data_IF_989878883488
#
_entry.id   IF_989878883488
#
_cell.length_a   1.000
_cell.length_b   1.000
_cell.length_c   1.000
_cell.angle_alpha   90.00
_cell.angle_beta   90.00
_cell.angle_gamma   90.00
#
_symmetry.space_group_name_H-M   'P 1'
#
loop_
_entity.id
_entity.type
_entity.pdbx_description
1 polymer ?
#
# COMPACT_ATOMS: atom_id res chain seq x y z
N UNK A 1 0.34 -25.99 -19.36
CA UNK A 1 2.05 -25.19 -19.79
C UNK A 1 0.89 -23.93 -19.88
N UNK A 2 0.17 -23.31 -19.05
CA UNK A 2 -0.52 -21.91 -19.20
C UNK A 2 0.59 -20.90 -20.08
N UNK A 3 0.56 -20.60 -21.20
CA UNK A 3 1.25 -19.57 -22.13
C UNK A 3 1.42 -18.10 -21.34
N UNK A 4 3.18 -17.95 -21.36
CA UNK A 4 3.35 -16.65 -20.86
C UNK A 4 2.44 -15.55 -21.96
N UNK A 5 1.42 -14.62 -21.12
CA UNK A 5 0.89 -13.79 -22.42
C UNK A 5 1.77 -12.67 -22.42
N UNK A 6 2.25 -11.69 -22.33
CA UNK A 6 2.84 -10.42 -22.68
C UNK A 6 1.58 -10.01 -23.11
N UNK A 7 0.54 -8.96 -22.36
CA UNK A 7 -0.28 -8.29 -22.80
C UNK A 7 -1.67 -8.49 -22.73
N UNK A 8 -2.10 -9.68 -22.35
CA UNK A 8 -3.61 -10.27 -22.12
C UNK A 8 -4.00 -9.54 -20.73
N UNK A 9 -5.53 -9.00 -20.69
CA UNK A 9 -6.00 -8.49 -19.77
C UNK A 9 -5.89 -9.30 -18.74
N UNK A 10 -5.32 -9.24 -17.68
CA UNK A 10 -5.46 -10.38 -15.56
C UNK A 10 -6.76 -10.82 -15.38
N UNK A 11 -6.42 -11.96 -15.21
CA UNK A 11 -7.55 -12.47 -15.07
C UNK A 11 -8.68 -11.79 -13.70
N UNK A 12 -10.25 -11.75 -14.08
CA UNK A 12 -10.87 -11.36 -12.54
C UNK A 12 -9.97 -11.29 -11.14
N UNK A 13 -9.55 -12.27 -11.05
CA UNK A 13 -8.80 -12.46 -9.85
C UNK A 13 -7.75 -11.68 -9.54
N UNK A 14 -6.73 -11.62 -10.54
CA UNK A 14 -5.85 -10.71 -10.36
C UNK A 14 -5.88 -9.38 -10.34
N UNK A 15 -7.06 -8.90 -10.95
CA UNK A 15 -7.72 -7.79 -11.59
C UNK A 15 -8.22 -6.85 -9.54
N UNK A 16 -8.60 -8.04 -8.97
CA UNK A 16 -9.38 -7.82 -7.93
C UNK A 16 -8.35 -7.75 -7.08
N UNK A 17 -7.30 -8.82 -7.05
CA UNK A 17 -6.11 -8.57 -6.24
C UNK A 17 -5.38 -7.28 -6.04
N UNK A 18 -4.91 -7.01 -7.58
CA UNK A 18 -4.42 -5.32 -7.84
C UNK A 18 -5.13 -4.42 -7.42
N UNK A 19 -6.64 -4.31 -7.71
CA UNK A 19 -7.83 -3.21 -6.90
C UNK A 19 -7.26 -2.89 -4.77
N UNK A 20 -7.61 -4.29 -4.60
CA UNK A 20 -6.93 -4.69 -2.82
C UNK A 20 -5.95 -3.55 -3.26
N UNK A 21 -4.98 -4.07 -3.36
CA UNK A 21 -3.72 -3.52 -3.18
C UNK A 21 -3.68 -1.85 -3.12
N UNK A 22 -4.47 -1.63 -4.44
CA UNK A 22 -4.33 0.25 -4.66
C UNK A 22 -4.93 0.80 -3.20
N UNK A 23 -6.45 0.16 -3.20
CA UNK A 23 -7.00 0.75 -2.12
C UNK A 23 -6.23 0.67 -0.63
N UNK A 24 -5.60 -0.67 -0.50
CA UNK A 24 -4.48 -0.58 0.86
C UNK A 24 -3.67 0.67 0.93
N UNK A 25 -3.08 1.07 -0.12
CA UNK A 25 -1.98 2.12 -0.49
C UNK A 25 -2.66 3.37 -0.06
N UNK A 26 -3.74 3.52 -0.56
CA UNK A 26 -4.49 4.76 -0.24
C UNK A 26 -5.27 4.91 0.91
N UNK A 27 -5.58 3.67 1.98
CA UNK A 27 -6.08 3.67 3.45
C UNK A 27 -4.72 4.25 4.07
N UNK A 28 -3.55 3.53 3.78
CA UNK A 28 -2.25 3.97 4.38
C UNK A 28 -1.71 4.98 4.61
N UNK A 29 -1.58 5.83 2.56
CA UNK A 29 -1.56 7.00 2.57
C UNK A 29 -2.36 8.86 3.06
N UNK A 30 -3.69 8.02 3.61
CA UNK A 30 -4.22 8.86 3.86
C UNK A 30 -4.28 8.86 5.81
N UNK A 31 -3.87 7.94 6.64
CA UNK A 31 -3.01 7.43 7.96
C UNK A 31 -1.23 8.90 7.93
N UNK A 32 -0.77 8.27 6.83
CA UNK A 32 0.49 9.03 6.91
C UNK A 32 0.41 10.66 7.03
N UNK A 33 -0.78 11.17 5.79
CA UNK A 33 -0.96 12.67 5.83
C UNK A 33 -1.27 12.91 6.70
N UNK A 34 -2.24 12.58 7.27
CA UNK A 34 -2.43 12.59 8.85
C UNK A 34 -1.80 12.70 9.90
N UNK A 35 -0.88 11.72 9.70
CA UNK A 35 0.33 11.98 10.38
C UNK A 35 1.70 12.71 10.74
N UNK A 36 1.89 13.34 9.42
CA UNK A 36 2.58 14.37 9.04
C UNK A 36 2.19 15.52 9.72
N UNK A 37 0.83 16.05 9.16
CA UNK A 37 0.27 17.07 10.35
C UNK A 37 0.10 17.24 11.86
N UNK A 38 0.58 15.97 12.54
CA UNK A 38 0.39 16.08 13.93
C UNK A 38 1.67 15.28 14.58
N UNK A 39 2.60 14.61 13.52
CA UNK A 39 3.81 14.36 14.32
C UNK A 39 5.15 15.28 14.73
N UNK A 40 5.37 15.20 15.52
CA UNK A 40 6.81 16.01 16.03
C UNK A 40 7.87 15.96 15.18
N UNK A 41 8.70 17.13 15.19
CA UNK A 41 9.58 17.22 14.59
C UNK A 41 10.50 15.84 14.24
N UNK A 42 11.16 15.14 14.95
CA UNK A 42 11.63 13.92 14.85
C UNK A 42 11.01 12.82 14.15
N UNK A 43 9.60 12.93 14.35
CA UNK A 43 8.76 11.68 13.77
C UNK A 43 8.32 12.17 12.24
N UNK A 44 8.30 13.66 12.19
CA UNK A 44 7.84 14.07 10.77
C UNK A 44 8.60 13.51 9.70
N UNK A 45 9.90 13.44 9.73
CA UNK A 45 10.70 12.98 8.83
C UNK A 45 10.37 11.31 7.96
N UNK A 46 10.35 10.78 8.97
CA UNK A 46 9.61 9.13 8.88
C UNK A 46 8.28 8.95 8.05
N UNK A 47 7.42 10.19 8.85
CA UNK A 47 5.86 9.39 8.13
C UNK A 47 5.49 10.52 6.35
N UNK A 48 6.53 11.27 6.13
CA UNK A 48 6.69 12.12 4.83
C UNK A 48 7.16 11.14 4.29
N UNK A 49 8.38 10.22 4.52
CA UNK A 49 8.81 9.29 3.47
C UNK A 49 7.67 8.46 3.14
N UNK A 50 7.27 7.71 4.26
CA UNK A 50 6.05 6.69 3.74
C UNK A 50 4.82 7.36 2.99
N UNK A 51 4.40 8.41 3.47
CA UNK A 51 3.70 9.44 2.48
C UNK A 51 3.56 9.18 1.21
N UNK A 52 5.22 10.12 1.09
CA UNK A 52 5.82 9.88 -0.38
C UNK A 52 5.94 8.86 -1.07
N UNK A 53 6.23 7.29 -0.78
CA UNK A 53 6.26 6.10 -1.26
C UNK A 53 4.67 5.77 -1.92
N UNK A 54 4.00 5.65 -0.77
CA UNK A 54 2.33 5.58 -0.64
C UNK A 54 1.95 6.21 -1.90
N UNK A 55 2.00 7.17 -1.46
CA UNK A 55 1.45 8.54 -3.23
C UNK A 55 1.61 7.83 -4.10
N UNK A 56 3.35 7.82 -4.39
CA UNK A 56 3.71 6.98 -5.87
C UNK A 56 2.98 5.79 -5.82
N UNK A 57 3.03 4.94 -5.04
CA UNK A 57 2.53 3.57 -5.53
C UNK A 57 0.90 3.47 -5.32
N UNK A 58 0.40 4.46 -5.01
CA UNK A 58 -1.07 4.50 -5.09
C UNK A 58 -1.46 4.73 -7.06
N UNK A 59 -0.80 5.98 -7.16
CA UNK A 59 -0.82 6.27 -8.91
C UNK A 59 -0.49 5.37 -9.41
N UNK A 60 0.85 4.61 -9.29
CA UNK A 60 1.13 3.68 -10.12
C UNK A 60 0.17 2.52 -10.30
N UNK A 61 -0.26 2.19 -9.30
CA UNK A 61 -1.45 1.19 -9.34
C UNK A 61 -2.78 1.53 -10.29
N UNK A 62 -2.93 2.91 -9.58
CA UNK A 62 -4.12 3.04 -10.07
C UNK A 62 -4.42 3.31 -12.12
N UNK A 63 -2.48 3.55 -12.72
CA UNK A 63 -2.17 3.85 -13.69
C UNK A 63 -2.57 2.17 -14.14
N UNK A 64 -2.17 1.40 -13.84
CA UNK A 64 -1.84 -0.08 -13.82
C UNK A 64 -3.52 -0.67 -14.13
N UNK A 65 -4.67 -0.09 -13.46
CA UNK A 65 -5.67 -0.80 -13.58
C UNK A 65 -6.33 -0.31 -14.44
N UNK A 66 -6.22 1.28 -14.89
CA UNK A 66 -6.80 2.08 -15.44
C UNK A 66 -6.35 1.14 -17.31
N UNK A 67 -4.71 0.94 -17.38
CA UNK A 67 -5.01 0.14 -18.65
C UNK A 67 -5.45 -1.12 -18.74
N UNK A 68 -6.05 -1.73 -17.55
CA UNK A 68 -6.77 -3.23 -17.77
C UNK A 68 -8.43 -2.60 -18.18
N UNK A 69 -8.84 -1.58 -18.36
CA UNK A 69 -10.22 -0.89 -18.84
C UNK A 69 -11.22 -0.56 -17.89
N UNK A 70 -10.40 -0.59 -16.25
CA UNK A 70 -11.02 -0.46 -15.08
C UNK A 70 -10.84 0.73 -14.65
N UNK A 71 -11.86 1.70 -14.16
CA UNK A 71 -11.39 3.22 -13.12
C UNK A 71 -10.96 2.76 -12.10
N UNK A 72 -9.45 3.39 -11.81
CA UNK A 72 -8.79 3.09 -10.73
C UNK A 72 -9.75 3.87 -9.55
N UNK A 73 -10.03 3.26 -8.78
CA UNK A 73 -11.24 3.60 -7.48
C UNK A 73 -10.39 5.35 -6.76
N UNK A 74 -10.37 6.41 -7.90
CA UNK A 74 -9.42 7.91 -7.38
C UNK A 74 -10.16 8.97 -6.27
N UNK A 75 -11.41 8.46 -6.52
CA UNK A 75 -12.06 9.61 -5.34
C UNK A 75 -13.35 9.42 -4.89
N UNK A 76 -13.59 7.82 -4.65
CA UNK A 76 -14.60 7.57 -3.63
C UNK A 76 -16.03 7.28 -4.12
N UNK A 77 -16.07 6.93 -5.87
CA UNK A 77 -17.22 6.94 -6.56
C UNK A 77 -17.69 5.06 -6.77
N UNK A 78 -16.91 4.44 -6.07
CA UNK A 78 -17.33 2.98 -5.63
C UNK A 78 -17.28 3.10 -4.19
N UNK A 79 -18.44 3.79 -3.45
CA UNK A 79 -19.18 3.60 -2.39
C UNK A 79 -20.00 2.35 -1.89
N UNK A 80 -20.11 0.73 -1.99
CA UNK A 80 -20.66 0.26 -1.41
C UNK A 80 -19.65 -0.75 -1.27
N UNK A 81 -18.10 -1.36 -0.87
CA UNK A 81 -17.06 -2.11 -0.35
C UNK A 81 -16.54 -1.58 0.82
N UNK A 82 -16.76 0.19 1.38
CA UNK A 82 -16.48 0.91 2.39
C UNK A 82 -16.67 0.55 3.59
N UNK A 83 -16.78 -0.63 4.55
CA UNK A 83 -17.36 -0.73 5.49
C UNK A 83 -16.07 -1.39 6.86
N UNK A 84 -14.88 -1.44 6.16
CA UNK A 84 -13.98 -2.32 7.25
C UNK A 84 -12.78 -1.76 6.72
N UNK A 85 -11.96 -1.20 5.80
CA UNK A 85 -10.89 -1.17 5.28
C UNK A 85 -10.15 0.27 6.03
N UNK A 86 -11.28 1.65 5.57
CA UNK A 86 -11.08 2.52 6.47
C UNK A 86 -10.87 3.15 7.76
N UNK A 87 -11.69 2.18 8.68
CA UNK A 87 -11.46 1.48 9.73
C UNK A 87 -10.32 0.82 10.74
N UNK A 88 -9.25 0.24 9.92
CA UNK A 88 -8.34 -0.03 10.17
C UNK A 88 -7.44 0.72 11.04
N UNK A 89 -7.50 1.93 10.38
CA UNK A 89 -6.38 2.81 10.49
C UNK A 89 -6.52 3.71 11.40
N UNK A 90 -8.14 4.41 11.50
CA UNK A 90 -8.59 4.76 12.61
C UNK A 90 -8.74 4.62 13.96
N UNK A 91 -8.32 2.96 14.18
CA UNK A 91 -8.14 2.46 15.45
C UNK A 91 -6.52 2.44 15.82
N UNK A 92 -5.57 2.96 14.80
CA UNK A 92 -4.17 3.14 15.26
C UNK A 92 -3.74 4.92 15.65
N UNK A 93 -4.97 5.41 15.29
CA UNK A 93 -5.04 6.87 15.56
C UNK A 93 -5.44 6.69 17.44
N UNK A 94 -6.03 5.89 17.49
CA UNK A 94 -6.84 5.72 18.50
C UNK A 94 -6.78 5.57 20.03
N UNK A 95 -5.26 4.29 20.00
CA UNK A 95 -4.73 4.06 21.05
C UNK A 95 -3.38 3.53 21.19
N UNK A 96 -3.21 4.73 22.14
CA UNK A 96 -2.05 4.94 22.83
C UNK A 96 -1.69 4.34 23.74
N UNK A 97 -0.82 2.76 23.71
CA UNK A 97 -0.12 1.96 24.13
C UNK A 97 1.01 1.07 23.59
N UNK A 98 1.97 1.86 22.38
CA UNK A 98 2.56 1.23 22.17
C UNK A 98 3.79 2.69 21.34
N UNK A 99 5.01 2.46 20.54
CA UNK A 99 5.87 2.87 19.94
C UNK A 99 5.30 3.68 18.30
N UNK A 100 4.83 4.68 18.24
CA UNK A 100 4.42 4.86 16.94
C UNK A 100 5.06 4.35 16.25
N UNK A 101 6.22 3.81 15.92
CA UNK A 101 7.29 2.92 15.28
C UNK A 101 6.83 1.35 14.91
N UNK A 102 6.09 0.78 16.20
CA UNK A 102 5.72 -0.13 15.91
C UNK A 102 4.59 -0.27 15.74
N UNK A 103 3.41 0.68 15.37
CA UNK A 103 2.28 1.10 15.13
C UNK A 103 1.96 1.54 13.34
N UNK A 104 3.48 1.91 12.93
CA UNK A 104 3.63 2.11 11.43
C UNK A 104 4.25 0.34 10.77
N UNK A 105 4.89 -0.43 11.72
CA UNK A 105 5.31 -1.80 11.34
C UNK A 105 3.92 -2.33 11.33
N UNK A 106 2.83 -2.55 12.38
CA UNK A 106 1.59 -3.43 12.14
C UNK A 106 0.44 -2.68 11.10
N UNK A 107 0.33 -1.44 10.73
CA UNK A 107 -0.19 -0.96 9.42
C UNK A 107 0.43 -1.55 8.62
N UNK A 108 1.64 -1.30 8.23
CA UNK A 108 2.59 -1.58 7.12
C UNK A 108 2.75 -3.00 6.57
N UNK A 109 2.57 -4.23 7.42
CA UNK A 109 2.30 -5.48 7.34
C UNK A 109 1.10 -5.72 6.33
N UNK A 110 -0.11 -5.26 6.46
CA UNK A 110 -1.41 -5.51 6.07
C UNK A 110 -1.04 -5.06 4.29
N UNK A 111 0.26 -4.16 4.26
CA UNK A 111 0.18 -3.70 2.64
C UNK A 111 1.33 -4.59 2.40
N UNK A 112 2.15 -5.17 2.59
CA UNK A 112 3.22 -6.42 2.56
C UNK A 112 2.54 -7.51 2.11
N UNK A 113 1.50 -7.95 2.98
CA UNK A 113 0.59 -8.98 2.87
C UNK A 113 -0.57 -9.13 1.09
N UNK A 114 -1.05 -7.35 0.81
CA UNK A 114 -1.96 -7.27 -0.41
C UNK A 114 -1.06 -7.04 -1.92
N UNK A 115 0.81 -7.25 -1.38
CA UNK A 115 1.57 -7.27 -2.42
C UNK A 115 1.78 -8.72 -2.98
N UNK A 116 1.73 -9.58 -1.26
CA UNK A 116 2.10 -10.86 -1.76
C UNK A 116 0.91 -11.66 -2.41
N UNK A 117 -0.47 -11.42 -2.13
CA UNK A 117 -1.49 -11.98 -2.69
C UNK A 117 -1.18 -11.12 -4.05
N UNK A 118 -1.57 -10.04 -4.04
CA UNK A 118 -1.36 -9.65 -6.21
C UNK A 118 -0.25 -9.98 -6.44
N UNK A 119 0.98 -10.48 -6.21
CA UNK A 119 2.03 -10.96 -7.05
C UNK A 119 1.42 -12.82 -7.23
N UNK A 120 1.11 -13.43 -5.79
CA UNK A 120 0.05 -15.35 -5.99
C UNK A 120 -1.17 -14.80 -6.88
N UNK A 121 -1.54 -13.83 -7.30
CA UNK A 121 -3.22 -14.13 -8.28
C UNK A 121 -2.46 -14.24 -9.22
N UNK A 122 -1.31 -14.20 -10.18
CA UNK A 122 -1.05 -14.28 -11.65
C UNK A 122 -1.22 -13.55 -12.30
N UNK A 123 -0.39 -11.96 -11.90
CA UNK A 123 -0.28 -10.60 -12.64
C UNK A 123 0.63 -11.30 -14.07
N UNK A 124 0.03 -10.10 -15.33
CA UNK A 124 1.07 -10.01 -16.41
C UNK A 124 2.83 -9.58 -15.91
N UNK A 125 3.35 -9.94 -16.75
CA UNK A 125 4.91 -10.65 -16.65
C UNK A 125 5.52 -9.28 -16.07
N UNK A 126 5.07 -7.86 -16.85
CA UNK A 126 5.42 -6.54 -16.28
C UNK A 126 4.86 -5.84 -15.43
N UNK A 127 3.44 -6.28 -14.84
CA UNK A 127 3.10 -6.02 -13.66
C UNK A 127 3.60 -6.33 -12.52
N UNK A 128 3.85 -7.77 -12.48
CA UNK A 128 4.69 -8.50 -11.31
C UNK A 128 5.88 -8.17 -10.94
N UNK A 129 6.53 -7.49 -12.28
CA UNK A 129 8.24 -6.67 -12.08
C UNK A 129 8.05 -5.46 -11.21
N UNK A 130 6.95 -4.66 -11.52
CA UNK A 130 6.82 -4.07 -10.76
C UNK A 130 6.22 -3.70 -9.46
N UNK A 131 5.39 -4.60 -9.40
CA UNK A 131 5.03 -4.75 -7.66
C UNK A 131 5.94 -5.70 -7.48
N UNK A 132 6.91 -6.25 -7.33
CA UNK A 132 8.23 -6.66 -6.63
C UNK A 132 9.16 -5.66 -6.53
N UNK A 133 9.32 -4.48 -7.58
CA UNK A 133 10.13 -3.43 -6.77
C UNK A 133 9.47 -2.32 -5.86
N UNK A 134 7.92 -2.69 -6.05
CA UNK A 134 7.37 -1.41 -5.53
C UNK A 134 7.40 -2.15 -3.69
N UNK A 135 7.20 -3.50 -3.46
CA UNK A 135 7.50 -4.83 -2.26
C UNK A 135 8.52 -4.14 -1.94
N UNK A 136 9.69 -4.03 -2.57
CA UNK A 136 11.04 -3.84 -2.01
C UNK A 136 11.45 -2.70 -1.35
N UNK A 137 10.65 -1.64 -2.35
CA UNK A 137 11.03 -0.03 -1.66
C UNK A 137 10.31 -0.16 -0.43
N UNK A 138 9.26 -0.14 -0.17
CA UNK A 138 8.42 -1.05 1.25
C UNK A 138 9.44 -1.34 2.29
N UNK A 139 9.56 -2.27 2.14
CA UNK A 139 10.63 -3.30 2.79
C UNK A 139 11.61 -2.92 3.44
N UNK A 140 12.34 -2.09 2.42
CA UNK A 140 14.05 -1.24 2.59
C UNK A 140 13.37 -0.07 3.61
N UNK A 141 12.69 0.42 3.45
CA UNK A 141 12.25 1.66 4.02
C UNK A 141 11.47 1.32 5.54
N UNK A 142 10.76 0.06 5.72
CA UNK A 142 10.69 -0.54 6.54
C UNK A 142 11.87 -0.72 7.98
N UNK A 143 12.68 -1.81 6.90
CA UNK A 143 14.09 -1.98 7.64
C UNK A 143 14.75 -0.61 8.12
N UNK A 144 15.01 0.12 7.57
CA UNK A 144 15.65 1.39 7.90
C UNK A 144 15.01 2.10 8.97
N UNK A 145 13.53 2.04 9.09
CA UNK A 145 12.83 2.98 10.17
C UNK A 145 12.87 1.82 11.45
N UNK A 146 13.44 0.38 11.27
CA UNK A 146 13.58 -0.30 12.39
C UNK A 146 15.11 -0.08 13.26
N UNK A 147 15.53 -0.07 12.12
CA UNK A 147 17.50 0.28 12.80
C UNK A 147 17.49 1.52 13.26
N UNK A 148 16.58 2.12 12.52
CA UNK A 148 16.68 4.13 13.59
C UNK A 148 16.14 3.53 15.07
N UNK A 149 14.89 2.55 15.25
CA UNK A 149 14.52 2.89 16.35
C UNK A 149 15.37 1.97 17.09
N UNK A 150 15.97 0.66 16.91
CA UNK A 150 16.90 -0.18 17.75
C UNK A 150 18.19 0.49 17.94
N UNK A 151 18.82 1.28 17.40
CA UNK A 151 20.35 2.21 17.39
C UNK A 151 20.18 3.21 18.54
N UNK A 152 18.99 3.50 19.21
CA UNK A 152 18.78 4.86 19.97
C UNK A 152 18.93 4.05 21.16
#
# INVERSE_FOLDING_TARGET
MAGIRPFAAPEPAALKALETLHLRCVDVLAGFETMVGRAEPEFRATAERFRDLHRAQAQELAEMIARFGREPEIDGSLMSTVNRAVVSMRSLINGIDGSILDQIQDGEQHVVDAFDDALGAGQPIDVTARLRSMRRELCLLLFETQAAATGR
#
